data_IF_127996648189
#
_entry.id   IF_127996648189
#
_cell.length_a   1.000
_cell.length_b   1.000
_cell.length_c   1.000
_cell.angle_alpha   90.00
_cell.angle_beta   90.00
_cell.angle_gamma   90.00
#
_symmetry.space_group_name_H-M   'P 1'
#
loop_
_entity.id
_entity.type
_entity.pdbx_description
1 polymer ?
#
# COMPACT_ATOMS: atom_id res chain seq x y z
N UNK A 1 12.34 40.36 5.67
CA UNK A 1 11.78 40.54 4.98
C UNK A 1 10.54 39.79 5.43
N UNK A 2 9.41 40.43 6.73
CA UNK A 2 8.56 39.42 7.42
C UNK A 2 7.45 39.56 6.60
N UNK A 3 7.04 38.40 6.64
CA UNK A 3 5.28 37.84 6.52
C UNK A 3 4.44 38.54 7.06
N UNK A 4 3.59 39.61 6.45
CA UNK A 4 2.29 40.05 7.14
C UNK A 4 1.65 38.49 8.03
N UNK A 5 1.03 38.53 9.29
CA UNK A 5 0.39 37.68 9.92
C UNK A 5 -0.57 36.66 9.23
N UNK A 6 -1.64 37.60 8.60
CA UNK A 6 -2.45 37.00 7.37
C UNK A 6 -1.34 35.75 6.74
N UNK A 7 -0.45 36.28 6.61
CA UNK A 7 -0.08 35.31 5.16
C UNK A 7 1.05 34.24 5.38
N UNK A 8 1.35 34.58 6.50
CA UNK A 8 2.04 33.57 7.67
C UNK A 8 0.94 32.19 8.37
N UNK A 9 -0.23 32.73 8.55
CA UNK A 9 -1.37 32.03 8.61
C UNK A 9 -1.63 31.13 7.39
N UNK A 10 -2.15 31.55 6.99
CA UNK A 10 -2.21 31.06 4.98
C UNK A 10 -1.15 29.78 5.16
N UNK A 11 0.09 30.50 5.36
CA UNK A 11 1.16 29.12 5.12
C UNK A 11 1.28 28.33 6.15
N UNK A 12 0.63 28.16 7.13
CA UNK A 12 1.17 27.51 8.43
C UNK A 12 -0.45 26.09 8.02
N UNK A 13 -1.05 26.75 7.87
CA UNK A 13 -2.06 25.78 7.33
C UNK A 13 -1.96 25.42 6.36
N UNK A 14 -1.33 25.67 5.45
CA UNK A 14 -1.52 24.70 3.98
C UNK A 14 -0.03 23.81 4.19
N UNK A 15 1.04 24.23 5.44
CA UNK A 15 2.23 23.40 5.62
C UNK A 15 1.44 22.45 6.41
N UNK A 16 0.76 22.91 7.42
CA UNK A 16 0.07 21.42 8.11
C UNK A 16 -0.98 20.25 7.28
N UNK A 17 -1.46 21.09 6.88
CA UNK A 17 -2.32 20.11 5.58
C UNK A 17 -1.11 19.26 4.91
N UNK A 18 -0.12 19.66 4.88
CA UNK A 18 0.65 18.69 3.60
C UNK A 18 1.15 17.58 4.74
N UNK A 19 1.43 18.40 5.54
CA UNK A 19 2.32 17.31 6.95
C UNK A 19 0.88 16.60 7.25
N UNK A 20 -0.13 16.15 7.60
CA UNK A 20 -1.09 15.50 8.15
C UNK A 20 -0.61 13.60 7.34
N UNK A 21 -0.73 13.01 7.77
CA UNK A 21 -0.46 11.29 7.82
C UNK A 21 -2.06 11.26 6.78
N UNK A 22 -2.07 10.74 5.93
CA UNK A 22 -3.80 10.47 5.19
C UNK A 22 -3.28 9.00 5.87
N UNK A 23 -4.60 8.96 6.78
CA UNK A 23 -5.11 8.15 7.68
C UNK A 23 -6.98 8.08 7.27
N UNK A 24 -7.21 6.34 7.80
CA UNK A 24 -8.93 6.57 7.74
C UNK A 24 -9.36 7.11 9.40
N UNK A 25 -10.24 7.92 9.20
CA UNK A 25 -10.19 8.56 10.78
C UNK A 25 -11.93 6.97 11.19
N UNK A 26 -12.69 6.45 10.54
CA UNK A 26 -13.22 5.91 10.95
C UNK A 26 -12.52 4.43 11.12
N UNK A 27 -11.45 3.93 10.91
CA UNK A 27 -10.65 2.99 11.42
C UNK A 27 -9.97 3.07 12.67
N UNK A 28 -9.37 4.45 12.59
CA UNK A 28 -8.96 4.61 13.59
C UNK A 28 -9.40 5.03 14.74
N UNK A 29 -10.51 5.66 14.90
CA UNK A 29 -11.44 5.83 16.02
C UNK A 29 -12.26 4.89 16.54
N UNK A 30 -12.35 3.84 15.88
CA UNK A 30 -13.50 2.40 16.53
C UNK A 30 -12.56 1.52 17.27
N UNK A 31 -13.23 1.36 18.55
CA UNK A 31 -12.67 0.65 19.04
C UNK A 31 -12.84 -1.04 19.58
N UNK A 32 -14.17 -0.98 18.27
CA UNK A 32 -14.43 -2.39 17.79
C UNK A 32 -14.32 -2.97 16.71
N UNK A 33 -13.12 -1.97 16.39
CA UNK A 33 -12.71 -2.79 14.41
C UNK A 33 -12.11 -4.17 14.28
N UNK A 34 -13.00 -4.43 13.60
CA UNK A 34 -12.36 -6.34 13.33
C UNK A 34 -11.03 -5.39 12.15
N UNK A 35 -9.89 -6.22 12.15
CA UNK A 35 -8.77 -6.42 11.41
C UNK A 35 -8.72 -7.65 10.46
N UNK A 36 -8.54 -7.62 9.26
CA UNK A 36 -8.57 -8.55 8.59
C UNK A 36 -7.13 -9.34 8.98
N UNK A 37 -7.57 -10.93 9.46
CA UNK A 37 -6.05 -11.54 9.90
C UNK A 37 -5.01 -11.68 8.87
N UNK A 38 -3.63 -11.41 9.40
CA UNK A 38 -2.56 -11.53 8.43
C UNK A 38 -1.97 -13.65 8.29
N UNK A 39 -1.84 -13.68 7.03
CA UNK A 39 -1.78 -14.92 6.47
C UNK A 39 -3.15 -14.96 5.32
N UNK A 40 -3.81 -14.47 5.64
CA UNK A 40 -5.23 -14.90 4.76
C UNK A 40 -5.19 -13.93 3.31
N UNK A 41 -5.98 -14.70 2.58
CA UNK A 41 -6.47 -14.00 0.65
C UNK A 41 -7.20 -13.31 0.86
N UNK A 42 -7.42 -11.44 0.24
CA UNK A 42 -8.34 -11.04 -0.19
C UNK A 42 -9.22 -11.46 -1.08
N UNK A 43 -10.88 -11.81 -1.03
CA UNK A 43 -11.29 -12.38 -2.21
C UNK A 43 -11.66 -11.31 -3.19
N UNK A 44 -11.26 -9.86 -2.91
CA UNK A 44 -11.72 -9.23 -4.04
C UNK A 44 -10.29 -9.02 -4.89
N UNK A 45 -8.74 -8.28 -4.13
CA UNK A 45 -7.15 -8.43 -4.78
C UNK A 45 -6.80 -9.75 -5.00
N UNK A 46 -7.21 -10.97 -4.27
CA UNK A 46 -6.29 -11.88 -4.32
C UNK A 46 -4.98 -12.46 -3.96
N UNK A 47 -4.72 -11.01 -3.49
CA UNK A 47 -3.66 -10.68 -2.66
C UNK A 47 -3.62 -11.08 -0.82
N UNK A 48 -2.45 -11.76 -0.71
CA UNK A 48 -1.95 -12.45 0.66
C UNK A 48 -2.10 -11.08 1.72
N UNK A 49 -3.04 -10.90 3.25
CA UNK A 49 -2.60 -9.83 3.84
C UNK A 49 -1.17 -10.25 4.60
N UNK A 50 0.41 -9.59 4.56
CA UNK A 50 0.90 -10.13 5.51
C UNK A 50 1.93 -8.88 6.01
N UNK A 51 2.81 -9.10 7.37
CA UNK A 51 3.29 -7.78 7.58
C UNK A 51 4.35 -7.40 5.98
N UNK A 52 4.34 -5.88 6.36
CA UNK A 52 5.59 -5.04 5.34
C UNK A 52 5.87 -3.74 5.86
N UNK A 53 7.49 -4.11 6.54
CA UNK A 53 8.48 -3.17 6.91
C UNK A 53 8.45 -1.71 5.98
N UNK A 54 8.33 -0.76 6.61
CA UNK A 54 7.86 0.73 5.92
C UNK A 54 8.97 0.67 4.75
N UNK A 55 10.33 1.05 5.64
CA UNK A 55 11.25 0.71 4.28
C UNK A 55 11.04 -0.30 2.87
N UNK A 56 10.22 -1.20 3.49
CA UNK A 56 10.11 -1.79 1.83
C UNK A 56 8.64 -1.02 0.98
N UNK A 57 7.85 -0.52 1.67
CA UNK A 57 7.21 0.26 0.93
C UNK A 57 7.11 1.29 0.36
N UNK A 58 8.40 1.67 0.49
CA UNK A 58 9.21 2.85 -0.56
C UNK A 58 9.36 2.31 -2.11
N UNK A 59 9.62 0.94 -2.00
CA UNK A 59 10.46 0.19 -3.40
C UNK A 59 9.57 -0.67 -4.42
N UNK A 60 8.62 -1.18 -3.79
CA UNK A 60 6.98 -1.72 -4.52
C UNK A 60 6.91 -2.87 -3.60
N UNK A 61 5.22 -2.73 -3.22
CA UNK A 61 4.98 -3.64 -1.80
C UNK A 61 4.63 -5.28 -2.13
N UNK A 62 4.85 -5.51 -4.00
CA UNK A 62 4.66 -6.53 -4.47
C UNK A 62 6.06 -7.37 -4.83
N UNK A 63 7.33 -6.58 -4.13
CA UNK A 63 8.55 -7.07 -4.42
C UNK A 63 8.86 -7.40 -2.77
N UNK A 64 7.65 -7.16 -1.91
CA UNK A 64 7.73 -7.51 -0.28
C UNK A 64 6.99 -9.07 0.06
N UNK A 65 6.11 -9.39 -1.11
CA UNK A 65 5.60 -10.83 -0.93
C UNK A 65 6.02 -11.88 -0.70
N UNK A 66 5.35 -12.68 0.26
CA UNK A 66 5.58 -14.01 0.23
C UNK A 66 5.53 -14.74 -0.46
N UNK A 67 6.21 -15.95 -0.69
CA UNK A 67 6.16 -16.86 -1.52
C UNK A 67 5.16 -17.61 -0.98
N UNK A 68 4.13 -18.23 -1.98
CA UNK A 68 3.12 -18.73 -1.42
C UNK A 68 3.06 -20.41 -1.72
N UNK A 69 2.89 -21.38 -1.64
CA UNK A 69 3.19 -23.02 -2.39
C UNK A 69 4.65 -23.31 -2.78
N UNK A 70 4.81 -24.69 -2.72
CA UNK A 70 6.20 -25.36 -2.84
C UNK A 70 6.23 -25.05 -4.68
N UNK A 71 5.12 -25.23 -5.41
CA UNK A 71 5.28 -26.08 -5.91
C UNK A 71 4.85 -24.64 -7.72
N UNK A 72 5.56 -24.65 -8.84
CA UNK A 72 5.30 -23.58 -10.05
C UNK A 72 4.00 -24.65 -10.99
N UNK A 73 3.02 -23.79 -10.47
CA UNK A 73 1.85 -24.32 -11.31
C UNK A 73 1.78 -23.38 -12.72
N UNK A 74 1.30 -24.33 -13.69
CA UNK A 74 0.65 -23.61 -14.68
C UNK A 74 -0.56 -22.95 -14.66
N UNK A 75 -0.06 -21.59 -15.40
CA UNK A 75 -1.48 -20.66 -14.61
C UNK A 75 -2.39 -20.33 -16.46
N UNK A 76 -3.38 -20.41 -16.59
CA UNK A 76 -4.35 -20.21 -18.42
C UNK A 76 -5.05 -19.04 -17.93
N UNK A 77 -3.99 -18.14 -18.67
CA UNK A 77 -4.13 -16.72 -18.62
C UNK A 77 -5.05 -15.86 -19.68
N UNK A 78 -6.04 -15.44 -19.67
CA UNK A 78 -6.80 -14.50 -20.62
C UNK A 78 -6.09 -13.46 -21.36
N UNK A 79 -5.68 -12.69 -20.37
CA UNK A 79 -4.73 -11.82 -21.07
C UNK A 79 -3.25 -11.75 -19.79
N UNK A 80 -2.52 -11.49 -20.45
CA UNK A 80 -0.87 -11.45 -20.23
C UNK A 80 -0.32 -10.48 -20.13
N UNK A 81 -0.71 -8.94 -19.07
CA UNK A 81 0.27 -7.99 -19.15
C UNK A 81 1.13 -8.04 -19.18
N UNK A 82 2.33 -7.39 -18.96
CA UNK A 82 3.42 -7.07 -18.20
C UNK A 82 3.17 -7.15 -16.61
N UNK A 83 3.71 -7.69 -15.74
CA UNK A 83 3.52 -7.55 -14.69
C UNK A 83 5.36 -7.60 -13.52
N UNK A 84 5.70 -6.89 -13.11
CA UNK A 84 6.39 -6.72 -11.97
C UNK A 84 5.91 -7.65 -10.76
N UNK A 85 7.17 -8.77 -10.00
CA UNK A 85 6.63 -9.45 -8.81
C UNK A 85 7.88 -9.61 -8.14
N UNK A 86 8.83 -9.34 -7.39
CA UNK A 86 9.70 -9.90 -6.89
C UNK A 86 11.02 -9.51 -7.85
N UNK A 87 11.11 -8.74 -8.30
CA UNK A 87 11.74 -8.08 -9.59
C UNK A 87 12.04 -8.93 -10.65
N UNK A 88 11.09 -10.25 -10.85
CA UNK A 88 10.75 -10.90 -12.04
C UNK A 88 9.54 -10.13 -12.84
N UNK A 89 10.01 -10.37 -13.95
CA UNK A 89 8.80 -10.06 -14.74
C UNK A 89 8.10 -11.19 -15.38
N UNK A 90 7.12 -10.50 -15.19
CA UNK A 90 5.81 -11.85 -16.30
C UNK A 90 5.53 -11.15 -17.14
N UNK A 91 4.89 -12.19 -18.12
CA UNK A 91 4.18 -11.46 -19.66
C UNK A 91 5.08 -10.30 -20.34
N UNK A 92 4.82 -9.67 -21.38
CA UNK A 92 3.71 -10.22 -22.15
C UNK A 92 3.58 -11.37 -22.49
N UNK A 93 2.94 -12.61 -22.64
CA UNK A 93 3.10 -13.55 -23.51
C UNK A 93 1.70 -13.58 -24.45
#
# INVERSE_FOLDING_TARGET
>A
MMLGTKRAKKFLATAVERSKIKVDPSVTLDLHRLFRMPGTISSKSHLPKFPVELKTLANNVLDAMPEYGPDRTDIHVKIAPEIRIRGRKFGPY
#
